data_IF_987351317532
#
_entry.id   IF_987351317532
#
_cell.length_a   1.000
_cell.length_b   1.000
_cell.length_c   1.000
_cell.angle_alpha   90.00
_cell.angle_beta   90.00
_cell.angle_gamma   90.00
#
_symmetry.space_group_name_H-M   'P 1'
#
loop_
_entity.id
_entity.type
_entity.pdbx_description
1 polymer ?
#
# COMPACT_ATOMS: atom_id res chain seq x y z
N UNK A 1 27.91 -54.47 35.76
CA UNK A 1 26.39 -53.39 35.61
C UNK A 1 26.89 -52.22 36.09
N UNK A 2 27.76 -51.39 35.41
CA UNK A 2 27.83 -49.92 35.23
C UNK A 2 27.64 -49.54 34.08
N UNK A 3 26.10 -48.79 33.98
CA UNK A 3 26.09 -48.29 32.69
C UNK A 3 26.58 -46.65 33.09
N UNK A 4 27.45 -46.22 32.35
CA UNK A 4 27.91 -44.69 31.64
C UNK A 4 27.17 -43.89 31.48
N UNK A 5 27.01 -42.75 32.09
CA UNK A 5 26.52 -41.90 31.59
C UNK A 5 27.35 -40.78 30.34
N UNK A 6 26.65 -40.54 28.89
CA UNK A 6 27.78 -39.73 28.16
C UNK A 6 26.75 -38.82 28.10
N UNK A 7 26.52 -37.82 28.43
CA UNK A 7 25.91 -36.12 28.04
C UNK A 7 26.98 -35.55 26.99
N UNK A 8 26.08 -35.69 25.83
CA UNK A 8 26.63 -35.34 24.38
C UNK A 8 26.10 -33.99 24.55
N UNK A 9 26.55 -33.04 24.77
CA UNK A 9 26.40 -31.03 24.95
C UNK A 9 26.88 -30.81 23.13
N UNK A 10 26.39 -30.77 22.26
CA UNK A 10 26.42 -29.56 20.76
C UNK A 10 26.17 -28.53 21.07
N UNK A 11 27.14 -27.74 21.49
CA UNK A 11 27.34 -26.21 21.37
C UNK A 11 27.08 -25.96 20.09
N UNK A 12 26.12 -25.41 19.35
CA UNK A 12 26.44 -24.28 17.97
C UNK A 12 26.95 -23.09 18.58
N UNK A 13 27.96 -22.23 17.79
CA UNK A 13 28.00 -21.03 17.64
C UNK A 13 29.28 -20.99 16.83
N UNK A 14 28.85 -20.63 15.13
CA UNK A 14 29.35 -18.98 15.00
C UNK A 14 29.50 -18.67 13.26
N UNK A 15 28.67 -17.60 12.92
CA UNK A 15 29.27 -16.47 11.94
C UNK A 15 28.93 -17.54 10.47
N UNK A 16 28.07 -16.90 9.30
CA UNK A 16 27.69 -16.04 8.82
C UNK A 16 26.90 -16.06 7.89
N UNK A 17 25.76 -15.30 8.12
CA UNK A 17 24.55 -14.80 7.30
C UNK A 17 24.21 -13.58 7.25
N UNK A 18 25.38 -12.70 6.93
CA UNK A 18 25.39 -11.74 7.34
C UNK A 18 25.67 -10.55 5.71
N UNK A 19 24.80 -10.81 4.68
CA UNK A 19 24.55 -10.18 3.48
C UNK A 19 23.78 -11.14 2.23
N UNK A 20 22.27 -10.98 2.37
CA UNK A 20 21.15 -10.63 1.41
C UNK A 20 21.00 -9.24 1.64
N UNK A 21 20.97 -8.73 0.05
CA UNK A 21 20.57 -7.25 0.43
C UNK A 21 18.90 -8.11 0.32
N UNK A 22 18.09 -7.20 1.05
CA UNK A 22 16.77 -7.44 1.14
C UNK A 22 16.21 -6.80 0.09
N UNK A 23 15.79 -7.50 -0.63
CA UNK A 23 14.55 -7.41 -1.84
C UNK A 23 13.44 -6.34 -0.97
N UNK A 24 13.34 -5.02 -1.93
CA UNK A 24 12.18 -4.25 -1.37
C UNK A 24 11.27 -4.68 -1.50
N UNK A 25 10.78 -4.76 -0.04
CA UNK A 25 9.27 -5.62 0.30
C UNK A 25 8.36 -3.93 0.04
N UNK A 26 7.74 -3.18 -1.21
CA UNK A 26 6.84 -2.82 -1.05
C UNK A 26 5.73 -3.19 0.12
N UNK A 27 5.54 -2.05 0.84
CA UNK A 27 4.35 -2.45 2.43
C UNK A 27 4.73 -1.45 2.88
N UNK A 28 3.05 -0.86 2.81
CA UNK A 28 2.65 0.34 3.57
C UNK A 28 1.79 0.89 3.37
N UNK A 29 0.56 0.40 2.32
CA UNK A 29 -0.66 1.06 1.98
C UNK A 29 -1.22 1.02 3.38
N UNK A 30 -1.56 2.31 4.04
CA UNK A 30 -2.47 2.39 5.22
C UNK A 30 -3.95 2.92 4.50
N UNK A 31 -5.31 1.63 4.85
CA UNK A 31 -6.24 2.60 4.69
C UNK A 31 -6.73 3.89 4.98
N UNK A 32 -6.79 4.99 4.30
CA UNK A 32 -7.60 6.06 4.79
C UNK A 32 -6.49 7.32 4.14
N UNK A 33 -5.83 7.25 3.18
CA UNK A 33 -5.02 8.25 2.44
C UNK A 33 -5.07 8.68 1.33
N UNK A 34 -6.35 9.59 0.79
CA UNK A 34 -6.12 9.95 -0.25
C UNK A 34 -4.90 10.54 -1.13
N UNK A 35 -4.41 9.99 -1.13
CA UNK A 35 -2.95 10.64 -1.98
C UNK A 35 -1.63 9.68 -2.08
N UNK A 36 -1.74 8.64 -1.45
CA UNK A 36 -0.71 7.77 -1.59
C UNK A 36 -0.42 6.21 -2.38
N UNK A 37 -0.03 6.10 -3.75
CA UNK A 37 0.60 5.06 -3.92
C UNK A 37 -0.96 4.22 -4.76
N UNK A 38 -1.82 3.78 -4.10
CA UNK A 38 -3.12 3.06 -4.20
C UNK A 38 -4.26 4.06 -5.22
N UNK A 39 -4.29 5.08 -5.40
CA UNK A 39 -4.70 5.87 -6.06
C UNK A 39 -4.46 6.21 -7.48
N UNK A 40 -2.76 5.67 -7.60
CA UNK A 40 -2.06 5.54 -8.89
C UNK A 40 -2.56 4.15 -9.13
N UNK A 41 -2.86 3.45 -8.61
CA UNK A 41 -3.17 1.58 -8.90
C UNK A 41 -4.62 1.67 -9.61
N UNK A 42 -5.68 2.67 -8.88
CA UNK A 42 -6.78 2.57 -9.25
C UNK A 42 -7.03 3.50 -10.71
N UNK A 43 -6.28 4.36 -10.30
CA UNK A 43 -6.20 5.03 -11.64
C UNK A 43 -6.09 4.42 -13.12
N UNK A 44 -5.49 3.21 -13.36
CA UNK A 44 -4.76 1.91 -14.53
C UNK A 44 -5.48 1.30 -13.98
N UNK A 45 -6.76 0.95 -13.50
CA UNK A 45 -7.25 -0.72 -13.05
C UNK A 45 -7.21 -1.40 -14.00
N UNK A 46 -8.58 -0.89 -15.53
CA UNK A 46 -8.81 -2.10 -16.24
C UNK A 46 -7.15 -2.09 -17.15
N UNK A 47 -6.28 -1.35 -17.53
CA UNK A 47 -4.95 -1.12 -17.74
C UNK A 47 -4.06 -2.11 -17.32
N UNK A 48 -4.25 -2.54 -15.97
CA UNK A 48 -3.54 -3.58 -14.91
C UNK A 48 -4.01 -4.93 -15.40
N UNK A 49 -5.29 -5.11 -15.33
CA UNK A 49 -5.90 -6.42 -15.93
C UNK A 49 -5.09 -6.86 -16.99
N UNK A 50 -5.21 -5.97 -17.90
CA UNK A 50 -5.06 -6.38 -19.51
C UNK A 50 -3.30 -7.19 -19.33
N UNK A 51 -2.50 -6.88 -18.10
CA UNK A 51 -1.61 -7.99 -18.39
C UNK A 51 -1.38 -9.16 -17.78
N UNK A 52 -2.35 -9.50 -17.46
CA UNK A 52 -2.50 -10.60 -16.57
C UNK A 52 -3.39 -11.94 -17.80
N UNK A 53 -2.34 -12.71 -17.94
CA UNK A 53 -2.13 -14.02 -19.05
C UNK A 53 -4.01 -14.43 -18.86
N UNK A 54 -4.52 -14.57 -17.62
CA UNK A 54 -5.69 -15.33 -17.44
C UNK A 54 -7.13 -14.43 -18.06
N UNK A 55 -6.53 -13.43 -17.75
CA UNK A 55 -7.81 -12.15 -18.33
C UNK A 55 -7.46 -12.07 -19.92
N UNK A 56 -6.16 -11.92 -20.33
CA UNK A 56 -6.14 -11.44 -21.78
C UNK A 56 -6.93 -13.22 -22.44
N UNK A 57 -6.45 -14.22 -21.88
CA UNK A 57 -7.48 -15.95 -22.08
C UNK A 57 -8.87 -15.30 -22.06
N UNK A 58 -9.29 -14.59 -20.89
CA UNK A 58 -10.99 -14.98 -20.90
C UNK A 58 -11.51 -13.74 -22.10
N UNK A 59 -10.93 -12.65 -22.67
CA UNK A 59 -11.51 -11.82 -23.09
C UNK A 59 -11.10 -12.05 -24.51
N UNK A 60 -9.98 -13.31 -24.56
CA UNK A 60 -9.95 -14.18 -26.03
C UNK A 60 -9.34 -12.93 -26.63
N UNK A 61 -8.13 -12.17 -26.38
CA UNK A 61 -7.09 -11.52 -27.12
C UNK A 61 -6.20 -12.01 -28.08
N UNK A 62 -6.13 -12.04 -29.00
CA UNK A 62 -5.46 -12.36 -30.18
C UNK A 62 -4.54 -11.83 -29.86
N UNK A 63 -3.02 -12.72 -30.90
CA UNK A 63 -1.56 -11.92 -30.50
C UNK A 63 -1.21 -11.35 -30.67
N UNK A 64 -1.47 -10.31 -32.23
CA UNK A 64 -1.68 -9.08 -32.53
C UNK A 64 -2.40 -7.87 -31.25
N UNK A 65 -3.44 -8.06 -30.77
CA UNK A 65 -3.72 -7.43 -29.97
C UNK A 65 -2.77 -7.14 -28.58
N UNK A 66 -2.32 -8.66 -28.11
CA UNK A 66 -1.53 -8.67 -27.16
C UNK A 66 -0.44 -8.06 -27.28
N UNK A 67 0.03 -7.83 -28.65
CA UNK A 67 1.39 -6.95 -28.85
C UNK A 67 1.15 -5.86 -29.03
N UNK A 68 -0.15 -5.58 -29.59
CA UNK A 68 -0.40 -3.72 -29.59
C UNK A 68 -0.43 -3.23 -27.89
N UNK A 69 -1.18 -3.80 -27.32
CA UNK A 69 -1.22 -3.72 -25.99
C UNK A 69 0.22 -3.62 -25.01
N UNK A 70 0.91 -4.41 -25.87
CA UNK A 70 2.47 -4.40 -24.92
C UNK A 70 3.34 -2.50 -24.99
N UNK A 71 2.98 -2.76 -26.50
CA UNK A 71 3.34 -1.56 -27.41
C UNK A 71 3.07 -0.69 -26.90
N UNK A 72 1.52 -0.16 -27.02
CA UNK A 72 0.85 0.56 -26.02
C UNK A 72 1.31 1.23 -24.68
N UNK A 73 1.19 0.07 -23.55
CA UNK A 73 2.02 -0.06 -22.63
C UNK A 73 3.40 0.79 -22.60
N UNK A 74 4.22 0.50 -22.90
CA UNK A 74 5.73 0.72 -23.43
C UNK A 74 5.43 2.61 -23.25
N UNK A 75 4.75 2.81 -24.45
CA UNK A 75 4.27 3.88 -25.06
C UNK A 75 4.02 5.19 -24.13
N UNK A 76 3.31 3.82 -23.34
CA UNK A 76 2.04 5.22 -22.29
C UNK A 76 3.26 5.30 -21.05
N UNK A 77 3.62 4.24 -20.68
CA UNK A 77 4.76 4.15 -19.51
C UNK A 77 5.94 5.75 -19.65
N UNK A 78 6.16 5.98 -20.96
CA UNK A 78 7.10 6.80 -20.96
C UNK A 78 6.60 8.15 -21.17
N UNK A 79 5.29 8.43 -21.77
CA UNK A 79 4.82 9.44 -21.50
C UNK A 79 3.52 10.01 -20.33
N UNK A 80 3.36 9.21 -19.68
CA UNK A 80 3.26 9.42 -18.47
C UNK A 80 4.12 9.85 -17.18
N UNK A 81 5.31 9.30 -17.35
CA UNK A 81 6.36 8.88 -16.66
C UNK A 81 7.04 10.09 -16.97
N UNK A 82 6.67 11.38 -17.54
CA UNK A 82 6.90 12.47 -18.40
C UNK A 82 6.11 13.68 -17.69
N UNK A 83 5.02 13.26 -18.07
CA UNK A 83 3.73 14.29 -17.36
C UNK A 83 3.64 14.19 -16.15
N UNK A 84 3.71 13.13 -15.17
CA UNK A 84 4.27 12.96 -13.83
C UNK A 84 5.17 13.87 -13.47
N UNK A 85 6.41 13.82 -13.89
CA UNK A 85 7.79 14.50 -13.79
C UNK A 85 7.61 15.75 -13.96
N UNK A 86 6.72 16.20 -15.10
CA UNK A 86 6.60 17.84 -15.34
C UNK A 86 5.50 18.42 -14.23
N UNK A 87 4.52 17.59 -13.74
CA UNK A 87 3.64 17.94 -12.79
C UNK A 87 4.14 18.12 -11.26
N UNK A 88 5.22 16.95 -10.65
CA UNK A 88 5.41 16.69 -9.79
C UNK A 88 6.85 17.73 -9.55
N UNK A 89 7.65 17.96 -10.40
CA UNK A 89 8.74 19.02 -10.48
C UNK A 89 8.47 20.57 -10.24
N UNK A 90 7.08 20.55 -10.78
CA UNK A 90 6.59 22.09 -10.52
C UNK A 90 6.17 22.34 -9.35
N UNK A 91 5.47 21.32 -8.31
CA UNK A 91 5.02 21.15 -7.03
C UNK A 91 5.95 21.15 -5.69
N UNK A 92 7.75 21.46 -6.54
CA UNK A 92 8.40 20.15 -5.01
C UNK A 92 9.33 22.06 -4.51
N UNK A 93 8.85 23.84 -5.08
CA UNK A 93 9.08 25.23 -4.68
C UNK A 93 7.88 25.54 -4.67
N UNK A 94 6.81 25.46 -4.59
CA UNK A 94 5.55 26.06 -4.25
C UNK A 94 5.28 25.98 -2.76
N UNK A 95 4.93 27.09 -2.26
CA UNK A 95 3.81 27.05 -0.70
C UNK A 95 2.78 26.30 -0.47
N UNK A 96 2.67 25.70 0.44
CA UNK A 96 1.42 24.93 0.98
C UNK A 96 0.03 25.44 0.73
N UNK A 97 -0.30 26.64 0.63
CA UNK A 97 -1.21 27.05 -0.30
C UNK A 97 -1.23 27.08 -1.51
N UNK A 98 -0.25 27.19 -2.28
CA UNK A 98 -0.12 26.91 -4.03
C UNK A 98 -0.19 25.98 -4.59
N UNK A 99 0.52 24.81 -3.33
CA UNK A 99 0.02 23.88 -3.64
C UNK A 99 -1.48 22.96 -3.78
N UNK A 100 -2.30 23.30 -2.71
CA UNK A 100 -3.20 23.03 -2.90
C UNK A 100 -4.35 23.54 -3.65
N UNK A 101 -3.81 24.59 -4.34
CA UNK A 101 -4.66 25.38 -5.82
C UNK A 101 -4.19 24.06 -6.67
N UNK A 102 -2.50 23.32 -7.05
CA UNK A 102 -1.74 22.70 -7.98
C UNK A 102 -2.78 21.59 -7.60
N UNK A 103 -3.03 21.50 -7.12
CA UNK A 103 -3.86 19.75 -7.08
C UNK A 103 -5.23 19.64 -7.31
N UNK A 104 -5.86 20.98 -8.23
CA UNK A 104 -6.78 20.77 -9.05
C UNK A 104 -6.32 20.17 -10.40
N UNK A 105 -5.54 21.25 -10.57
CA UNK A 105 -5.22 21.16 -12.21
C UNK A 105 -4.78 19.58 -12.03
N UNK A 106 -3.53 18.71 -11.36
CA UNK A 106 -3.13 17.51 -10.99
C UNK A 106 -4.62 16.68 -11.36
N UNK A 107 -5.49 16.60 -10.70
CA UNK A 107 -6.48 15.85 -11.10
C UNK A 107 -7.02 16.24 -12.19
N UNK A 108 -7.10 17.07 -12.35
CA UNK A 108 -7.50 17.23 -14.27
C UNK A 108 -6.51 16.51 -15.11
N UNK A 109 -5.32 16.36 -14.92
CA UNK A 109 -4.65 16.02 -15.79
C UNK A 109 -4.07 14.76 -15.65
N UNK A 110 -4.48 14.06 -14.59
CA UNK A 110 -4.32 12.68 -13.96
C UNK A 110 -6.22 12.09 -14.90
N UNK A 111 -7.02 12.67 -15.26
CA UNK A 111 -8.50 12.65 -15.74
C UNK A 111 -8.15 12.08 -17.00
N UNK A 112 -7.42 13.49 -17.79
CA UNK A 112 -6.98 13.42 -18.82
C UNK A 112 -6.37 11.95 -19.66
N UNK A 113 -5.24 11.65 -18.35
CA UNK A 113 -4.68 10.26 -18.49
C UNK A 113 -4.95 9.31 -18.88
N UNK A 114 -6.23 9.43 -17.60
CA UNK A 114 -7.08 8.20 -17.86
C UNK A 114 -7.87 8.03 -19.29
N UNK A 115 -8.52 9.26 -19.31
CA UNK A 115 -9.55 9.10 -20.68
C UNK A 115 -8.69 8.70 -21.85
N UNK A 116 -6.77 9.12 -22.25
CA UNK A 116 -6.32 9.02 -22.96
C UNK A 116 -6.15 7.73 -23.05
N UNK A 117 -5.69 6.39 -21.79
CA UNK A 117 -5.50 5.55 -21.70
C UNK A 117 -7.09 4.63 -22.18
N UNK A 118 -8.12 4.69 -21.71
CA UNK A 118 -9.25 4.51 -22.23
C UNK A 118 -9.38 4.39 -24.03
N UNK A 119 -9.22 5.68 -24.46
CA UNK A 119 -9.21 5.54 -25.89
C UNK A 119 -8.57 4.96 -26.42
N UNK A 120 -7.25 4.66 -26.12
CA UNK A 120 -6.23 3.85 -26.63
C UNK A 120 -6.68 2.22 -26.57
N UNK A 121 -7.03 1.88 -25.28
CA UNK A 121 -7.36 0.91 -25.38
C UNK A 121 -8.75 0.32 -26.11
N UNK A 122 -9.53 1.10 -26.41
CA UNK A 122 -11.02 1.10 -26.89
C UNK A 122 -10.56 0.98 -28.76
N UNK A 123 -9.45 1.54 -28.95
CA UNK A 123 -8.86 0.90 -30.20
C UNK A 123 -8.10 0.22 -30.47
N UNK A 124 -7.53 -0.92 -29.35
CA UNK A 124 -7.20 -2.06 -29.55
C UNK A 124 -8.11 -3.57 -29.64
N UNK A 125 -8.75 -3.08 -28.97
CA UNK A 125 -9.98 -4.27 -28.20
C UNK A 125 -11.17 -3.79 -29.02
N UNK A 126 -12.14 -5.14 -29.45
CA UNK A 126 -13.13 -5.09 -30.50
C UNK A 126 -14.10 -4.48 -29.12
N UNK A 127 -15.35 -4.14 -28.90
CA UNK A 127 -16.40 -3.58 -28.16
C UNK A 127 -17.11 -4.86 -27.27
N UNK A 128 -17.12 -5.56 -27.78
CA UNK A 128 -17.51 -7.20 -26.47
C UNK A 128 -16.40 -6.95 -25.87
N UNK A 129 -14.92 -7.46 -25.81
CA UNK A 129 -13.82 -7.54 -25.36
C UNK A 129 -13.34 -6.08 -24.30
N UNK A 130 -13.78 -5.27 -24.77
CA UNK A 130 -14.12 -4.45 -24.26
C UNK A 130 -14.66 -3.47 -22.77
N UNK A 131 -16.12 -4.43 -22.82
CA UNK A 131 -16.93 -4.01 -22.18
C UNK A 131 -16.62 -5.65 -20.84
N UNK A 132 -16.35 -6.52 -21.57
CA UNK A 132 -15.48 -7.87 -20.73
C UNK A 132 -14.80 -7.23 -19.72
N UNK A 133 -13.80 -6.61 -19.90
CA UNK A 133 -12.17 -6.11 -19.25
C UNK A 133 -13.23 -5.09 -18.20
N UNK A 134 -13.98 -4.38 -18.48
CA UNK A 134 -14.65 -3.26 -17.78
C UNK A 134 -15.66 -4.21 -16.42
N UNK A 135 -16.34 -5.14 -17.20
CA UNK A 135 -17.02 -6.23 -16.15
C UNK A 135 -16.08 -6.97 -15.06
N UNK A 136 -14.59 -7.22 -15.41
CA UNK A 136 -13.74 -8.15 -14.96
C UNK A 136 -12.93 -6.81 -13.61
N UNK A 137 -12.86 -5.88 -14.02
CA UNK A 137 -12.28 -4.75 -13.65
C UNK A 137 -13.26 -4.63 -12.22
N UNK A 138 -14.68 -4.75 -12.39
CA UNK A 138 -15.29 -4.57 -11.36
C UNK A 138 -15.78 -5.88 -10.64
N UNK A 139 -15.68 -6.44 -10.96
CA UNK A 139 -15.78 -8.07 -10.04
C UNK A 139 -14.41 -7.77 -9.42
N UNK A 140 -13.17 -7.35 -9.62
CA UNK A 140 -12.37 -7.35 -9.12
C UNK A 140 -11.99 -6.09 -7.77
N UNK A 141 -12.48 -5.36 -8.26
CA UNK A 141 -12.91 -3.80 -7.42
C UNK A 141 -14.02 -4.22 -6.00
N UNK A 142 -15.43 -4.88 -6.70
CA UNK A 142 -15.96 -5.52 -5.40
C UNK A 142 -15.16 -6.62 -4.72
N UNK A 143 -14.55 -7.41 -5.40
CA UNK A 143 -14.00 -8.50 -4.30
C UNK A 143 -12.75 -7.88 -3.64
N UNK A 144 -12.21 -6.81 -4.10
CA UNK A 144 -10.83 -6.20 -3.09
C UNK A 144 -11.19 -4.87 -2.25
N UNK A 145 -12.28 -4.54 -2.06
CA UNK A 145 -12.68 -3.71 -1.53
C UNK A 145 -14.32 -3.81 -0.90
N UNK A 146 -14.61 -4.76 -1.02
CA UNK A 146 -16.16 -5.19 -0.60
C UNK A 146 -17.22 -4.39 -1.30
N UNK A 147 -18.13 -4.54 -0.72
CA UNK A 147 -19.67 -3.94 -1.24
C UNK A 147 -19.51 -2.08 -1.26
N UNK A 148 -18.32 -1.28 -0.40
CA UNK A 148 -17.58 0.04 -0.35
C UNK A 148 -17.41 0.46 -2.06
N UNK A 149 -16.32 -0.69 -2.48
CA UNK A 149 -16.14 -0.24 -3.39
C UNK A 149 -17.13 -0.14 -5.03
N UNK A 150 -18.64 -0.50 -4.33
CA UNK A 150 -19.79 0.23 -5.13
C UNK A 150 -20.09 1.40 -4.97
N UNK A 151 -19.78 1.69 -4.45
CA UNK A 151 -19.43 3.86 -3.79
C UNK A 151 -19.01 4.64 -4.31
N UNK A 152 -17.83 3.74 -5.10
CA UNK A 152 -16.79 4.94 -6.02
C UNK A 152 -17.23 4.81 -7.35
N UNK A 153 -17.34 6.60 -7.15
CA UNK A 153 -17.55 7.14 -9.30
C UNK A 153 -18.53 6.91 -9.76
N UNK A 154 -18.11 6.44 -10.97
CA UNK A 154 -18.98 6.23 -12.31
C UNK A 154 -20.30 4.83 -11.54
N UNK A 155 -19.73 3.60 -10.81
CA UNK A 155 -20.66 2.75 -10.79
C UNK A 155 -22.18 3.26 -9.75
N UNK A 156 -21.68 4.38 -8.81
CA UNK A 156 -23.13 4.62 -7.98
C UNK A 156 -24.03 5.20 -9.24
N UNK A 157 -23.49 5.89 -10.08
CA UNK A 157 -23.94 6.79 -11.24
C UNK A 157 -24.95 5.87 -12.12
N UNK A 158 -24.11 4.38 -12.66
CA UNK A 158 -24.89 3.21 -13.61
C UNK A 158 -25.92 2.66 -12.97
N UNK A 159 -25.66 2.40 -11.35
CA UNK A 159 -26.65 1.77 -10.53
C UNK A 159 -27.71 2.59 -10.40
N UNK A 160 -27.82 3.89 -10.73
CA UNK A 160 -28.94 4.76 -10.41
C UNK A 160 -29.20 4.99 -9.11
N UNK A 161 -28.17 5.34 -7.94
CA UNK A 161 -28.03 5.13 -7.23
C UNK A 161 -29.09 6.60 -6.28
N UNK A 162 -29.56 6.55 -5.93
CA UNK A 162 -29.93 7.96 -5.03
C UNK A 162 -29.36 8.76 -3.97
N UNK A 163 -29.60 9.72 -3.97
CA UNK A 163 -28.51 10.53 -2.99
C UNK A 163 -28.79 10.05 -1.27
N UNK A 164 -30.03 9.30 -1.03
CA UNK A 164 -30.45 8.62 0.07
C UNK A 164 -29.80 7.55 0.28
N UNK A 165 -29.62 6.67 -0.41
CA UNK A 165 -28.88 5.40 -1.05
C UNK A 165 -27.77 5.54 -0.82
N UNK A 166 -26.87 6.36 -1.22
CA UNK A 166 -25.11 6.72 -1.14
C UNK A 166 -25.27 7.09 0.24
N UNK A 167 -26.03 8.25 0.90
CA UNK A 167 -25.68 8.78 2.58
C UNK A 167 -25.56 6.91 2.99
N UNK A 168 -26.61 6.55 2.77
CA UNK A 168 -27.03 5.03 3.66
C UNK A 168 -25.94 3.89 3.84
N UNK A 169 -25.22 3.85 2.27
CA UNK A 169 -24.52 3.12 2.06
C UNK A 169 -23.14 3.60 3.16
N UNK A 170 -23.16 5.41 2.78
CA UNK A 170 -22.17 5.71 3.45
C UNK A 170 -21.65 5.23 4.86
N UNK A 171 -23.09 5.44 6.04
CA UNK A 171 -23.10 5.10 6.96
C UNK A 171 -22.71 3.65 7.36
N UNK A 172 -23.59 2.54 6.57
CA UNK A 172 -22.89 1.53 6.91
C UNK A 172 -21.78 0.86 6.47
N UNK A 173 -21.23 2.02 5.73
CA UNK A 173 -19.32 1.26 5.35
C UNK A 173 -19.11 1.89 6.49
N UNK A 174 -19.09 2.83 7.20
CA UNK A 174 -18.15 3.29 8.18
C UNK A 174 -18.68 2.38 9.42
N UNK A 175 -19.85 2.23 10.14
CA UNK A 175 -19.82 1.07 10.98
C UNK A 175 -19.21 -0.16 10.16
N UNK A 176 -19.19 -0.98 9.28
CA UNK A 176 -18.62 -1.72 9.08
C UNK A 176 -17.19 -1.84 9.47
N UNK A 177 -16.62 -0.83 9.06
CA UNK A 177 -14.91 -0.45 8.99
C UNK A 177 -14.54 -0.28 10.27
N UNK A 178 -15.34 -0.01 11.24
CA UNK A 178 -15.29 0.32 12.81
C UNK A 178 -15.83 -1.07 13.43
N UNK A 179 -16.61 -1.72 13.13
CA UNK A 179 -16.72 -3.05 13.61
C UNK A 179 -15.61 -4.16 13.30
N UNK A 180 -14.84 -4.11 12.10
CA UNK A 180 -13.90 -4.99 11.51
C UNK A 180 -12.58 -4.43 11.94
N UNK A 181 -12.24 -3.24 12.39
CA UNK A 181 -11.38 -2.47 12.94
C UNK A 181 -11.27 -3.10 14.70
N UNK A 182 -12.42 -3.41 15.25
CA UNK A 182 -12.38 -3.89 16.51
C UNK A 182 -12.16 -5.57 16.66
N UNK A 183 -12.91 -5.84 15.54
CA UNK A 183 -12.40 -7.52 15.58
C UNK A 183 -11.41 -7.96 15.13
N UNK A 184 -10.65 -7.22 13.85
CA UNK A 184 -8.95 -7.35 13.58
C UNK A 184 -8.42 -7.01 14.84
N UNK A 185 -8.34 -6.16 15.94
CA UNK A 185 -7.86 -5.76 17.14
C UNK A 185 -7.82 -7.19 18.01
N UNK A 186 -9.18 -7.78 18.16
CA UNK A 186 -9.52 -8.76 18.82
C UNK A 186 -8.39 -10.13 18.50
N UNK A 187 -8.56 -10.05 17.37
CA UNK A 187 -8.25 -11.15 16.47
C UNK A 187 -6.43 -11.16 16.38
N UNK A 188 -5.72 -10.00 16.85
CA UNK A 188 -4.61 -9.86 16.79
C UNK A 188 -4.06 -10.19 18.15
N UNK A 189 -4.97 -9.67 19.17
CA UNK A 189 -4.42 -9.85 20.47
C UNK A 189 -4.47 -11.69 20.81
N UNK A 190 -5.68 -11.87 20.19
CA UNK A 190 -5.82 -13.74 20.17
C UNK A 190 -4.75 -14.43 19.89
N UNK A 191 -4.46 -14.16 18.54
CA UNK A 191 -2.61 -14.32 17.99
C UNK A 191 -1.95 -14.29 18.08
N UNK A 192 -1.49 -13.00 19.10
CA UNK A 192 -0.06 -12.98 19.50
C UNK A 192 -0.13 -13.87 21.34
N UNK A 193 -1.36 -14.12 22.09
CA UNK A 193 -1.38 -14.76 22.96
C UNK A 193 -1.11 -16.27 22.87
N UNK A 194 -1.78 -16.97 21.83
CA UNK A 194 -1.59 -18.27 20.96
C UNK A 194 0.02 -18.19 20.63
N UNK A 195 0.87 -17.06 19.97
CA UNK A 195 2.14 -17.52 19.68
C UNK A 195 2.92 -17.46 20.86
N UNK A 196 2.47 -16.85 21.97
CA UNK A 196 3.36 -16.69 22.88
C UNK A 196 2.68 -18.00 23.94
N UNK A 197 1.90 -18.54 23.71
CA UNK A 197 2.02 -20.10 24.37
C UNK A 197 3.05 -20.56 23.96
N UNK A 198 3.83 -20.46 22.85
CA UNK A 198 4.77 -21.42 22.74
C UNK A 198 5.93 -21.73 23.41
N UNK A 199 6.53 -20.42 24.07
CA UNK A 199 7.18 -20.05 24.91
C UNK A 199 7.62 -20.23 26.71
N UNK A 200 8.79 -20.76 27.20
CA UNK A 200 8.62 -20.71 28.26
C UNK A 200 8.63 -19.95 29.00
N UNK A 201 8.34 -20.03 30.37
CA UNK A 201 7.71 -18.52 31.29
C UNK A 201 9.01 -17.50 31.15
N UNK A 202 10.22 -18.26 31.22
CA UNK A 202 11.37 -17.80 31.68
C UNK A 202 12.06 -16.50 30.12
N UNK A 203 11.21 -17.25 29.11
CA UNK A 203 11.18 -16.74 28.06
C UNK A 203 10.12 -15.56 28.06
N UNK A 204 8.90 -15.56 28.36
CA UNK A 204 8.33 -14.56 28.37
C UNK A 204 7.99 -13.38 29.15
N UNK A 205 8.81 -14.05 30.43
CA UNK A 205 9.43 -12.96 31.50
C UNK A 205 10.49 -12.20 30.78
N UNK A 206 11.25 -12.35 30.03
CA UNK A 206 12.66 -11.89 29.10
C UNK A 206 11.80 -10.96 28.49
N UNK A 207 10.81 -11.58 27.49
CA UNK A 207 9.93 -10.53 26.15
C UNK A 207 9.33 -9.92 27.32
N UNK A 208 8.54 -9.89 28.16
CA UNK A 208 7.91 -8.81 28.70
C UNK A 208 8.92 -7.37 29.09
N UNK A 209 10.21 -8.10 30.27
CA UNK A 209 11.03 -7.08 30.28
C UNK A 209 11.75 -6.46 29.25
N UNK A 210 12.09 -6.68 27.81
CA UNK A 210 12.49 -6.19 26.48
C UNK A 210 11.44 -5.45 26.00
N UNK A 211 10.34 -5.78 26.39
CA UNK A 211 9.71 -4.27 25.89
C UNK A 211 8.52 -3.20 26.01
N UNK A 212 8.91 -3.55 27.74
CA UNK A 212 9.19 -2.28 28.48
C UNK A 212 7.96 -1.75 28.94
N UNK A 213 7.08 -0.65 29.69
CA UNK A 213 5.79 -0.34 29.25
C UNK A 213 5.47 0.01 27.79
N UNK A 214 4.31 -0.59 28.08
CA UNK A 214 2.96 -0.36 26.91
C UNK A 214 3.13 1.08 26.57
N UNK A 215 2.68 1.88 25.39
CA UNK A 215 3.07 2.76 25.08
C UNK A 215 1.98 3.06 24.27
N UNK A 216 0.69 3.43 24.08
CA UNK A 216 -0.03 3.98 22.84
C UNK A 216 0.54 5.42 22.09
N UNK A 217 0.61 4.79 20.79
CA UNK A 217 1.21 5.81 20.17
C UNK A 217 -0.29 6.32 19.23
N UNK A 218 -0.19 7.83 19.82
CA UNK A 218 -1.67 8.66 18.86
C UNK A 218 -1.64 7.93 17.44
N UNK A 219 -2.10 7.67 16.44
CA UNK A 219 -2.60 7.06 15.26
C UNK A 219 -2.21 8.35 14.55
N UNK A 220 -2.72 9.54 14.63
CA UNK A 220 -2.09 10.73 13.72
C UNK A 220 -0.20 10.92 13.98
N UNK A 221 0.03 10.41 15.27
CA UNK A 221 1.78 10.78 15.47
C UNK A 221 2.23 9.50 14.65
N UNK A 222 1.45 8.44 14.56
CA UNK A 222 2.40 7.14 13.82
C UNK A 222 2.67 7.40 12.79
N UNK A 223 1.40 8.27 11.89
CA UNK A 223 1.35 8.41 10.17
C UNK A 223 2.00 9.64 10.29
N UNK A 224 3.16 10.15 10.55
CA UNK A 224 3.96 11.13 10.46
C UNK A 224 5.12 11.37 10.40
N UNK A 225 5.95 9.78 11.16
CA UNK A 225 7.42 9.14 11.55
C UNK A 225 7.76 8.43 10.29
N UNK A 226 6.74 8.45 9.13
CA UNK A 226 7.57 7.19 8.04
C UNK A 226 7.71 8.31 6.91
N UNK A 227 7.85 9.63 6.86
CA UNK A 227 8.59 10.81 6.08
C UNK A 227 9.66 11.42 6.28
N UNK A 228 10.83 11.29 6.97
CA UNK A 228 11.94 11.88 7.69
C UNK A 228 13.40 11.30 7.22
N UNK A 229 12.85 10.47 5.82
CA UNK A 229 14.21 9.56 6.24
C UNK A 229 15.14 10.40 4.92
N UNK A 230 16.09 11.87 5.01
CA UNK A 230 16.96 12.69 4.23
C UNK A 230 17.00 13.64 4.93
N UNK A 231 17.52 13.96 6.28
CA UNK A 231 18.40 15.04 6.02
C UNK A 231 20.00 14.40 6.72
N UNK A 232 21.03 15.00 5.53
CA UNK A 232 22.23 14.48 6.30
C UNK A 232 23.06 14.68 7.02
N UNK A 233 23.68 13.72 7.70
CA UNK A 233 24.64 13.87 8.81
C UNK A 233 25.56 14.90 8.29
N UNK A 234 26.53 15.40 8.91
CA UNK A 234 27.49 16.10 8.85
C UNK A 234 28.03 17.14 9.39
N UNK A 235 28.69 17.04 10.76
CA UNK A 235 29.68 16.53 11.10
C UNK A 235 30.56 16.98 12.02
N UNK A 236 31.35 16.53 13.11
CA UNK A 236 32.25 16.84 14.20
C UNK A 236 31.67 17.26 15.57
N UNK A 237 32.09 16.79 16.88
CA UNK A 237 33.28 15.69 16.53
C UNK A 237 33.71 16.78 17.82
N UNK A 238 33.33 16.34 19.55
CA UNK A 238 34.27 16.67 20.76
C UNK A 238 35.02 17.69 20.81
N UNK A 239 35.22 17.77 22.12
CA UNK A 239 35.54 16.75 23.53
C UNK A 239 34.52 17.19 25.25
N UNK A 240 34.57 16.50 26.07
CA UNK A 240 34.36 16.63 27.46
C UNK A 240 35.02 17.38 28.32
N UNK A 241 34.97 17.93 29.11
CA UNK A 241 35.27 18.62 30.61
C UNK A 241 34.78 19.70 30.99
N UNK A 242 34.31 19.99 32.30
CA UNK A 242 34.46 18.78 33.18
C UNK A 242 33.40 19.86 34.30
N UNK A 243 33.03 19.27 35.60
CA UNK A 243 32.20 19.39 36.18
C UNK A 243 32.97 20.80 37.67
N UNK A 244 32.19 20.50 38.54
CA UNK A 244 31.41 21.86 39.22
C UNK A 244 32.28 23.10 39.85
N UNK A 245 31.27 24.28 39.85
CA UNK A 245 31.59 25.32 41.04
C UNK A 245 30.23 25.53 41.45
N UNK A 246 30.00 25.54 42.78
CA UNK A 246 28.87 26.24 43.27
C UNK A 246 29.56 27.62 43.55
N UNK A 247 28.44 28.66 43.99
CA UNK A 247 28.42 30.01 44.52
C UNK A 247 27.98 30.98 43.70
#
# INVERSE_FOLDING_TARGET
>A
MRTVLTLSLAMLCAGSVLAQPGGGRFGGGGPGGAGGAGGFGDMFGSSTLLRDEKVQDEIGLSEQQKDDLRTMAEDMRDEIGSRMRDIFSGMRDMSPEERQSRMEDVRGEMEQIRDDIEGRVKNVLTPTQFERIKQINLQQQVKNQGAEGVLSGSLADELGLTEEQKEQLKAKAEKVRADLQKKMADLRKAAEEELLSVLTPAQREKLKKMMGQEFEVDPRAAFQGGRGGQQGRGGRGGPPSDGPDEL
#
